data_IF_378084423608
#
_entry.id   IF_378084423608
#
_cell.length_a   1.000
_cell.length_b   1.000
_cell.length_c   1.000
_cell.angle_alpha   90.00
_cell.angle_beta   90.00
_cell.angle_gamma   90.00
#
_symmetry.space_group_name_H-M   'P 1'
#
loop_
_entity.id
_entity.type
_entity.pdbx_description
1 polymer ?
#
# COMPACT_ATOMS: atom_id res chain seq x y z
N UNK A 1 9.71 12.20 -13.58
CA UNK A 1 8.37 11.32 -12.39
C UNK A 1 8.09 9.96 -13.48
N UNK A 2 7.68 9.03 -12.93
CA UNK A 2 7.28 7.82 -13.41
C UNK A 2 6.11 7.52 -13.02
N UNK A 3 4.97 7.01 -13.70
CA UNK A 3 3.94 6.77 -13.10
C UNK A 3 3.48 5.68 -12.95
N UNK A 4 2.82 5.19 -11.55
CA UNK A 4 2.56 4.06 -11.25
C UNK A 4 1.44 3.12 -10.87
N UNK A 5 1.01 2.32 -11.02
CA UNK A 5 -0.97 1.64 -11.13
C UNK A 5 -0.63 1.47 -9.15
N UNK A 6 -1.25 2.38 -8.96
CA UNK A 6 -1.36 1.74 -7.06
C UNK A 6 -2.74 1.10 -7.10
N UNK A 7 -2.41 -0.23 -6.07
CA UNK A 7 -3.60 -0.78 -5.68
C UNK A 7 -3.02 -1.14 -4.44
N UNK A 8 -4.26 -0.30 -3.50
CA UNK A 8 -4.31 -0.45 -2.26
C UNK A 8 -5.41 -1.28 -1.48
N UNK A 9 -4.65 -2.22 -0.60
CA UNK A 9 -5.71 -3.28 0.10
C UNK A 9 -5.76 -3.06 1.39
N UNK A 10 -6.82 -2.28 2.34
CA UNK A 10 -7.00 -2.29 3.09
C UNK A 10 -7.83 -3.11 4.31
N UNK A 11 -7.03 -3.88 5.01
CA UNK A 11 -7.89 -5.24 5.76
C UNK A 11 -8.09 -4.24 6.89
N UNK A 12 -9.72 -4.57 7.16
CA UNK A 12 -10.32 -3.97 8.64
C UNK A 12 -10.55 -4.63 9.64
N UNK A 13 -10.49 -4.66 10.92
CA UNK A 13 -10.89 -5.72 12.29
C UNK A 13 -11.88 -6.50 11.90
N UNK A 14 -12.59 -7.19 12.21
CA UNK A 14 -13.72 -7.71 11.89
C UNK A 14 -14.78 -7.17 13.16
N UNK A 15 -15.72 -6.71 12.81
CA UNK A 15 -16.58 -5.70 13.76
C UNK A 15 -17.93 -6.74 13.70
N UNK A 16 -18.80 -7.37 14.62
CA UNK A 16 -19.40 -8.03 14.21
C UNK A 16 -19.39 -9.50 13.39
N UNK A 17 -18.24 -10.02 13.24
CA UNK A 17 -18.09 -11.31 12.94
C UNK A 17 -17.44 -11.52 11.37
N UNK A 18 -17.32 -10.68 10.68
CA UNK A 18 -16.61 -10.72 9.23
C UNK A 18 -15.80 -9.71 9.25
N UNK A 19 -14.11 -10.46 8.74
CA UNK A 19 -13.04 -9.02 8.09
C UNK A 19 -13.72 -8.65 6.92
N UNK A 20 -13.32 -7.23 7.04
CA UNK A 20 -13.82 -6.19 5.76
C UNK A 20 -12.27 -6.15 5.23
N UNK A 21 -12.30 -6.33 3.54
CA UNK A 21 -11.28 -5.77 2.85
C UNK A 21 -11.86 -5.08 2.08
N UNK A 22 -10.99 -3.49 1.81
CA UNK A 22 -11.55 -2.46 1.25
C UNK A 22 -10.51 -2.41 -0.12
N UNK A 23 -10.12 -2.60 -1.25
CA UNK A 23 -9.34 -2.41 -2.67
C UNK A 23 -9.77 -1.54 -3.55
N UNK A 24 -8.89 -0.61 -3.33
CA UNK A 24 -8.58 0.89 -4.26
C UNK A 24 -7.16 0.23 -5.05
N UNK A 25 -7.90 0.77 -6.22
CA UNK A 25 -7.15 1.71 -7.35
C UNK A 25 -6.76 2.91 -7.97
N UNK A 26 -5.50 3.14 -7.77
CA UNK A 26 -5.02 4.93 -8.54
C UNK A 26 -4.03 4.30 -9.51
N UNK A 27 -4.47 5.69 -10.11
CA UNK A 27 -2.85 5.92 -10.84
C UNK A 27 -1.88 7.42 -10.16
N UNK A 28 -1.12 7.35 -10.23
CA UNK A 28 0.27 7.96 -9.08
C UNK A 28 1.37 8.38 -9.81
N UNK A 29 1.63 9.43 -10.31
CA UNK A 29 3.18 9.69 -10.78
C UNK A 29 3.88 10.27 -9.63
N UNK A 30 5.20 9.75 -9.35
CA UNK A 30 5.75 9.81 -7.99
C UNK A 30 7.36 9.35 -8.54
N UNK A 31 8.65 9.88 -8.23
CA UNK A 31 10.08 9.68 -8.16
C UNK A 31 9.98 8.36 -7.15
N UNK A 32 9.46 8.32 -6.20
CA UNK A 32 9.84 7.44 -4.95
C UNK A 32 7.97 7.02 -4.43
N UNK A 33 8.08 5.59 -4.81
CA UNK A 33 7.09 5.00 -4.29
C UNK A 33 6.72 5.03 -2.64
N UNK A 34 7.77 4.73 -2.26
CA UNK A 34 7.64 4.47 -0.78
C UNK A 34 7.96 5.76 -0.13
N UNK A 35 8.58 7.13 -0.43
CA UNK A 35 7.97 8.15 0.14
C UNK A 35 6.76 8.77 -0.04
N UNK A 36 6.21 8.31 -1.27
CA UNK A 36 4.48 8.20 -1.28
C UNK A 36 3.48 8.01 -0.04
N UNK A 37 4.21 7.19 0.01
CA UNK A 37 3.46 6.00 1.22
C UNK A 37 3.62 6.36 2.49
N UNK A 38 5.27 6.82 2.99
CA UNK A 38 5.55 7.57 4.30
C UNK A 38 4.63 9.00 4.61
N UNK A 39 4.42 9.59 2.73
CA UNK A 39 3.37 11.00 3.47
C UNK A 39 2.03 10.68 3.42
N UNK A 40 1.14 9.33 3.56
CA UNK A 40 -0.22 9.02 3.72
C UNK A 40 -0.10 8.78 4.90
N UNK A 41 0.81 7.82 5.53
CA UNK A 41 0.70 7.09 6.96
C UNK A 41 1.86 7.27 7.30
N UNK A 42 1.64 8.49 8.48
CA UNK A 42 2.76 8.67 9.35
C UNK A 42 2.79 7.98 10.71
N UNK A 43 2.00 7.13 10.76
CA UNK A 43 2.12 6.16 12.17
C UNK A 43 1.85 4.39 12.10
N UNK A 44 3.26 3.72 12.08
CA UNK A 44 2.84 2.05 11.78
C UNK A 44 4.44 2.21 11.14
N UNK A 45 4.48 0.75 10.81
CA UNK A 45 5.76 0.43 10.10
C UNK A 45 5.62 -0.46 9.21
N UNK A 46 6.19 0.54 8.00
CA UNK A 46 6.68 0.16 7.03
C UNK A 46 7.14 -0.32 6.40
N UNK A 47 7.10 -2.05 5.41
CA UNK A 47 8.12 -3.06 5.17
C UNK A 47 8.09 -2.43 3.71
N UNK A 48 8.83 -2.70 2.43
CA UNK A 48 9.08 -2.40 1.21
C UNK A 48 10.20 -3.41 0.79
N UNK A 49 8.59 -4.31 -0.19
CA UNK A 49 9.69 -5.27 -0.91
C UNK A 49 9.60 -5.26 -2.82
N UNK A 50 10.39 -5.76 -3.00
CA UNK A 50 10.40 -5.48 -4.40
C UNK A 50 10.86 -6.47 -5.41
N UNK A 51 10.03 -6.84 -6.13
CA UNK A 51 9.42 -8.04 -6.94
C UNK A 51 10.75 -7.85 -8.25
N UNK A 52 11.24 -8.87 -8.84
CA UNK A 52 12.46 -9.06 -9.80
C UNK A 52 11.57 -8.32 -11.08
N UNK A 53 10.65 -8.38 -11.07
CA UNK A 53 9.33 -7.73 -12.47
C UNK A 53 9.27 -6.48 -12.38
N UNK A 54 10.21 -5.69 -11.31
CA UNK A 54 9.60 -4.18 -11.11
C UNK A 54 8.62 -3.71 -10.46
N UNK A 55 7.71 -4.64 -9.33
CA UNK A 55 6.93 -4.30 -8.98
C UNK A 55 7.47 -4.08 -7.28
N UNK A 56 7.00 -2.52 -7.05
CA UNK A 56 6.95 -2.11 -5.50
C UNK A 56 5.64 -2.57 -4.41
N UNK A 57 5.90 -3.31 -3.68
CA UNK A 57 4.93 -3.88 -2.82
C UNK A 57 5.66 -2.87 -1.15
N UNK A 58 4.71 -2.10 -0.97
CA UNK A 58 4.85 -1.77 0.38
C UNK A 58 3.74 -1.91 1.46
N UNK A 59 3.95 -2.52 2.86
CA UNK A 59 3.00 -3.28 3.80
C UNK A 59 3.27 -1.94 5.02
N UNK A 60 2.11 -1.57 4.76
CA UNK A 60 1.58 -0.58 6.63
C UNK A 60 1.25 -2.04 7.90
N UNK A 61 1.66 -1.60 8.67
CA UNK A 61 1.61 -2.58 9.94
C UNK A 61 1.27 -1.37 11.14
N UNK A 62 0.14 -0.63 11.47
CA UNK A 62 -0.29 -0.01 12.73
C UNK A 62 -0.94 -0.74 13.56
N UNK A 63 -0.53 -2.01 14.03
CA UNK A 63 -1.44 -2.91 15.07
C UNK A 63 -2.32 -3.62 14.57
N UNK A 64 -4.03 -2.82 14.59
CA UNK A 64 -5.27 -3.36 14.13
C UNK A 64 -5.20 -3.26 12.54
N UNK A 65 -4.68 -2.07 12.38
CA UNK A 65 -4.66 -1.69 10.70
C UNK A 65 -4.08 -2.30 10.15
N UNK A 66 -4.14 -2.78 8.98
CA UNK A 66 -2.49 -3.28 8.27
C UNK A 66 -3.38 -2.93 6.36
N UNK A 67 -2.37 -2.32 5.86
CA UNK A 67 -3.02 -2.26 4.54
C UNK A 67 -1.35 -2.41 3.45
N UNK A 68 -1.85 -2.43 2.34
CA UNK A 68 -1.22 -3.09 1.45
C UNK A 68 -1.12 -2.29 0.28
N UNK A 69 0.08 -2.13 -0.41
CA UNK A 69 0.59 -0.38 -0.88
C UNK A 69 1.20 -1.68 -2.52
N UNK A 70 0.50 -1.47 -3.07
CA UNK A 70 1.62 -2.37 -4.53
C UNK A 70 1.61 -1.35 -5.49
N UNK A 71 2.23 -1.09 -6.22
CA UNK A 71 3.24 -0.10 -7.30
C UNK A 71 2.97 -0.80 -8.65
N UNK A 72 2.90 -0.88 -9.62
CA UNK A 72 3.43 -1.25 -10.78
C UNK A 72 3.34 -0.30 -11.63
N UNK A 73 4.80 -0.19 -12.49
CA UNK A 73 5.12 0.95 -12.85
C UNK A 73 4.31 0.46 -14.85
N UNK A 74 3.69 1.54 -15.03
CA UNK A 74 2.85 1.53 -16.20
C UNK A 74 3.83 2.14 -17.18
#
# INVERSE_FOLDING_TARGET
MKTYELIIERHQPPCGGKPSKVVEVRSVATDDPVAYVRSLEKNGELQVTSSPNGEIVVTLDAGLKQAKYSFTEE
#
